data_IF_749746927398
#
_entry.id   IF_749746927398
#
_cell.length_a   1.000
_cell.length_b   1.000
_cell.length_c   1.000
_cell.angle_alpha   90.00
_cell.angle_beta   90.00
_cell.angle_gamma   90.00
#
_symmetry.space_group_name_H-M   'P 1'
#
loop_
_entity.id
_entity.type
_entity.pdbx_description
1 polymer ?
#
# COMPACT_ATOMS: atom_id res chain seq x y z
N UNK A 1 -12.15 -14.68 5.24
CA UNK A 1 -11.97 -13.85 4.67
C UNK A 1 -11.15 -12.33 5.31
N UNK A 2 -11.18 -12.68 6.74
CA UNK A 2 -10.44 -11.95 7.77
C UNK A 2 -8.89 -12.56 7.63
N UNK A 3 -8.93 -13.95 8.02
CA UNK A 3 -7.49 -14.66 7.84
C UNK A 3 -6.74 -14.39 6.73
N UNK A 4 -7.19 -14.38 5.12
CA UNK A 4 -6.80 -13.71 4.33
C UNK A 4 -6.16 -12.23 4.06
N UNK A 5 -6.79 -11.51 4.39
CA UNK A 5 -6.12 -10.25 5.39
C UNK A 5 -5.38 -10.37 6.17
N UNK A 6 -5.42 -10.83 7.07
CA UNK A 6 -4.15 -10.76 7.98
C UNK A 6 -3.01 -11.77 7.14
N UNK A 7 -2.90 -12.98 6.63
CA UNK A 7 -2.13 -13.54 6.00
C UNK A 7 -1.25 -12.10 4.92
N UNK A 8 -2.02 -11.69 4.32
CA UNK A 8 -1.66 -10.44 3.41
C UNK A 8 -0.65 -9.54 4.19
N UNK A 9 -1.62 -9.12 5.19
CA UNK A 9 -0.35 -8.00 5.93
C UNK A 9 0.80 -9.00 6.45
N UNK A 10 0.72 -9.89 6.80
CA UNK A 10 1.79 -10.92 7.75
C UNK A 10 2.92 -11.24 6.37
N UNK A 11 2.41 -11.04 4.64
CA UNK A 11 3.18 -11.77 3.92
C UNK A 11 3.86 -10.27 3.80
N UNK A 12 3.37 -9.21 3.24
CA UNK A 12 4.03 -7.54 3.51
C UNK A 12 5.07 -7.49 4.59
N UNK A 13 5.00 -7.77 5.49
CA UNK A 13 5.63 -7.58 6.87
C UNK A 13 7.20 -8.39 6.87
N UNK A 14 6.43 -9.64 5.96
CA UNK A 14 7.81 -10.54 5.80
C UNK A 14 9.10 -9.94 4.71
N UNK A 15 8.22 -9.43 3.96
CA UNK A 15 9.13 -9.05 2.30
C UNK A 15 9.64 -8.02 3.02
N UNK A 16 9.36 -7.01 3.97
CA UNK A 16 9.51 -5.68 4.25
C UNK A 16 10.15 -5.43 5.78
N UNK A 17 10.60 -6.46 6.10
CA UNK A 17 11.07 -6.73 7.23
C UNK A 17 10.40 -5.82 8.50
N UNK A 18 9.40 -5.04 8.51
CA UNK A 18 8.84 -3.88 9.01
C UNK A 18 7.03 -4.64 9.55
N UNK A 19 7.07 -3.78 10.76
CA UNK A 19 5.68 -3.90 11.20
C UNK A 19 4.94 -3.35 10.85
N UNK A 20 3.15 -3.37 10.42
CA UNK A 20 2.46 -2.77 9.42
C UNK A 20 1.87 -1.82 10.54
N UNK A 21 2.22 -1.70 11.91
CA UNK A 21 1.90 -0.38 12.57
C UNK A 21 3.26 0.63 12.93
N UNK A 22 4.17 0.40 12.25
CA UNK A 22 5.54 1.29 12.36
C UNK A 22 5.30 2.59 11.94
N UNK A 23 5.99 3.79 12.37
CA UNK A 23 6.23 4.86 11.67
C UNK A 23 7.37 4.37 10.22
N UNK A 24 6.71 4.89 9.21
CA UNK A 24 7.48 4.47 8.12
C UNK A 24 8.46 6.25 8.15
N UNK A 25 9.53 6.31 7.83
CA UNK A 25 10.40 7.66 7.61
C UNK A 25 10.03 8.02 6.67
N UNK A 26 9.94 7.34 5.00
CA UNK A 26 9.87 7.32 3.96
C UNK A 26 8.02 8.10 3.58
N UNK A 27 7.52 7.91 4.09
CA UNK A 27 6.06 8.47 4.02
C UNK A 27 5.33 8.38 5.30
N UNK A 28 5.20 9.27 6.41
CA UNK A 28 4.73 9.68 7.64
C UNK A 28 3.06 9.14 8.15
N UNK A 29 2.57 9.48 6.20
CA UNK A 29 0.98 9.69 6.18
C UNK A 29 0.56 8.12 5.76
N UNK A 30 1.56 7.15 5.30
CA UNK A 30 1.05 5.79 4.69
C UNK A 30 1.94 4.79 5.53
N UNK A 31 0.76 4.03 6.28
CA UNK A 31 0.60 2.45 6.55
C UNK A 31 1.48 1.33 5.59
N UNK A 32 2.20 0.64 6.20
CA UNK A 32 2.83 -0.35 5.36
C UNK A 32 2.17 -0.64 3.64
N UNK A 33 1.02 -1.14 3.76
CA UNK A 33 0.60 -1.08 2.94
C UNK A 33 -0.11 -0.72 1.65
N UNK A 34 -0.29 1.09 2.24
CA UNK A 34 0.06 1.90 1.58
C UNK A 34 1.59 2.02 0.94
N UNK A 35 2.09 2.10 1.49
CA UNK A 35 3.85 2.30 0.81
C UNK A 35 3.99 1.14 -0.02
N UNK A 36 3.74 -0.17 0.28
CA UNK A 36 4.04 -1.23 -0.46
C UNK A 36 2.97 -0.83 -1.64
N UNK A 37 2.06 -0.59 -1.75
CA UNK A 37 0.91 -0.60 -2.83
C UNK A 37 1.61 0.98 -3.73
N UNK A 38 1.91 1.64 -3.33
CA UNK A 38 2.25 3.30 -3.96
C UNK A 38 4.03 2.26 -4.73
N UNK A 39 4.84 1.39 -4.18
CA UNK A 39 6.39 0.65 -4.59
C UNK A 39 5.65 -0.02 -5.79
N UNK A 40 4.67 -0.67 -6.00
CA UNK A 40 3.83 -1.89 -6.51
C UNK A 40 3.80 -1.30 -8.03
N UNK A 41 2.49 0.19 -8.15
CA UNK A 41 2.23 0.76 -9.09
C UNK A 41 3.48 1.85 -9.44
N UNK A 42 4.30 1.98 -8.86
CA UNK A 42 5.71 2.73 -9.39
C UNK A 42 6.81 1.50 -10.28
N UNK A 43 6.19 0.30 -9.89
CA UNK A 43 7.50 -1.13 -10.53
C UNK A 43 8.56 -1.29 -9.61
N UNK A 44 8.73 -0.15 -8.65
CA UNK A 44 9.77 -0.50 -7.52
C UNK A 44 9.53 -1.11 -6.10
N UNK A 45 9.17 -2.79 -6.46
CA UNK A 45 9.11 -3.58 -5.69
C UNK A 45 10.73 -3.88 -4.81
N UNK A 46 11.46 -3.74 -5.30
CA UNK A 46 13.20 -4.13 -4.43
C UNK A 46 13.24 -3.40 -3.38
N UNK A 47 12.36 -2.14 -3.79
CA UNK A 47 12.67 -1.23 -2.26
C UNK A 47 11.72 -1.21 -1.31
N UNK A 48 11.15 -2.17 -1.56
CA UNK A 48 10.03 -3.04 -0.15
C UNK A 48 11.04 -4.05 0.66
N UNK A 49 12.05 -4.11 0.18
CA UNK A 49 12.79 -5.70 0.69
C UNK A 49 13.13 -5.35 1.47
N UNK A 50 13.35 -6.21 2.90
CA UNK A 50 14.35 -6.06 4.23
C UNK A 50 15.95 -6.52 3.48
N UNK A 51 16.50 -5.69 4.01
CA UNK A 51 18.26 -5.37 3.69
C UNK A 51 18.88 -6.76 4.42
N UNK A 52 17.99 -7.49 5.45
CA UNK A 52 18.61 -8.63 5.66
C UNK A 52 18.32 -10.22 4.75
N UNK A 53 16.99 -9.37 3.85
CA UNK A 53 17.30 -11.01 3.05
C UNK A 53 17.96 -10.60 1.87
N UNK A 54 19.08 -11.79 1.71
CA UNK A 54 20.13 -11.71 1.02
C UNK A 54 19.62 -11.45 -0.79
N UNK A 55 20.90 -10.77 -1.56
CA UNK A 55 20.36 -10.57 -2.81
C UNK A 55 20.04 -11.80 -3.81
N UNK A 56 20.79 -13.06 -2.83
CA UNK A 56 19.80 -14.52 -3.90
C UNK A 56 18.53 -14.46 -4.51
N UNK A 57 17.30 -13.93 -4.16
CA UNK A 57 15.86 -14.05 -4.27
C UNK A 57 15.87 -13.18 -6.13
N UNK A 58 15.13 -13.49 -6.74
CA UNK A 58 14.41 -13.47 -7.57
C UNK A 58 13.49 -11.93 -7.37
N UNK A 59 14.41 -11.29 -8.55
CA UNK A 59 12.83 -10.12 -8.52
C UNK A 59 11.59 -10.56 -8.73
N UNK A 60 11.39 -11.83 -9.95
CA UNK A 60 9.81 -12.18 -10.14
C UNK A 60 9.19 -12.64 -8.60
N UNK A 61 9.91 -13.78 -7.41
CA UNK A 61 9.65 -14.11 -6.35
C UNK A 61 9.18 -12.53 -5.67
N UNK A 62 9.88 -11.53 -5.62
CA UNK A 62 9.82 -10.61 -4.57
C UNK A 62 8.31 -9.96 -5.07
N UNK A 63 8.00 -9.80 -6.46
CA UNK A 63 7.36 -8.78 -7.28
C UNK A 63 5.91 -9.75 -6.93
N UNK A 64 6.02 -11.00 -7.29
CA UNK A 64 5.17 -11.80 -7.20
C UNK A 64 4.40 -12.11 -5.46
N UNK A 65 5.18 -12.09 -4.37
CA UNK A 65 5.19 -11.80 -3.03
C UNK A 65 4.16 -10.40 -2.16
N UNK A 66 5.01 -9.50 -3.62
CA UNK A 66 4.01 -8.38 -3.12
C UNK A 66 2.73 -8.35 -3.49
N UNK A 67 2.75 -8.75 -5.19
CA UNK A 67 1.46 -8.76 -5.68
C UNK A 67 0.21 -9.19 -5.09
N UNK A 68 0.15 -10.67 -4.36
CA UNK A 68 -0.55 -11.66 -3.89
C UNK A 68 -0.47 -10.99 -2.45
N UNK A 69 0.80 -10.30 -1.76
CA UNK A 69 0.14 -9.75 -0.55
C UNK A 69 -1.13 -8.39 -0.39
N UNK A 70 -0.73 -7.97 -1.38
CA UNK A 70 -1.85 -6.45 -2.26
C UNK A 70 -3.32 -7.06 -2.50
N UNK A 71 -3.26 -8.17 -3.08
CA UNK A 71 -4.40 -8.44 -3.91
C UNK A 71 -4.87 -9.73 -2.28
N UNK A 72 -4.40 -9.85 -1.69
CA UNK A 72 -5.00 -10.18 0.27
C UNK A 72 -5.49 -9.22 1.03
N UNK A 73 -5.18 -7.81 1.08
CA UNK A 73 -5.46 -6.76 1.59
C UNK A 73 -5.90 -5.82 0.74
N UNK A 74 -7.10 -6.43 -0.44
CA UNK A 74 -8.32 -5.42 -0.41
C UNK A 74 -9.18 -5.25 0.58
N UNK A 75 -9.46 -3.97 -0.13
CA UNK A 75 -10.41 -3.18 1.30
C UNK A 75 -11.67 -4.10 1.26
N UNK A 76 -12.36 -4.22 -0.35
CA UNK A 76 -13.77 -5.17 0.40
C UNK A 76 -13.20 -6.58 -0.02
N UNK A 77 -14.02 -7.74 1.02
CA UNK A 77 -13.63 -8.83 1.32
C UNK A 77 -13.97 -9.74 0.12
N UNK A 78 -15.00 -9.27 -0.79
CA UNK A 78 -15.13 -10.06 -2.11
C UNK A 78 -13.93 -10.10 -3.24
N UNK A 79 -13.01 -9.01 -3.37
CA UNK A 79 -11.95 -8.40 -4.31
C UNK A 79 -10.69 -9.69 -3.61
N UNK A 80 -10.99 -9.96 -2.53
CA UNK A 80 -9.45 -10.68 -1.60
C UNK A 80 -9.98 -12.43 -2.05
N UNK A 81 -8.90 -12.73 -2.63
CA UNK A 81 -8.75 -14.36 -3.08
C UNK A 81 -9.39 -14.99 -1.98
N UNK A 82 -9.65 -16.31 -2.27
CA UNK A 82 -9.41 -17.23 -1.39
C UNK A 82 -8.25 -17.86 -1.20
N UNK A 83 -8.00 -18.50 0.20
CA UNK A 83 -6.97 -19.03 0.70
C UNK A 83 -5.80 -20.26 -0.28
N UNK A 84 -7.08 -21.05 -0.84
CA UNK A 84 -6.55 -22.20 -1.64
C UNK A 84 -5.77 -21.48 -3.19
N UNK A 85 -6.50 -20.46 -3.33
CA UNK A 85 -5.95 -19.52 -4.43
C UNK A 85 -4.85 -18.46 -4.24
N UNK A 86 -4.35 -18.16 -3.24
CA UNK A 86 -3.18 -17.78 -2.90
C UNK A 86 -2.08 -18.78 -2.33
N UNK A 87 -2.86 -19.88 -2.02
CA UNK A 87 -1.46 -20.78 -2.09
C UNK A 87 -1.18 -21.18 -3.33
N UNK A 88 -2.03 -21.39 -4.53
CA UNK A 88 -1.59 -21.59 -5.80
C UNK A 88 -0.83 -20.76 -6.64
N UNK A 89 -1.27 -19.17 -6.49
CA UNK A 89 -0.54 -17.88 -6.75
C UNK A 89 0.62 -17.89 -6.37
N UNK A 90 1.06 -18.28 -4.91
CA UNK A 90 2.96 -18.57 -4.72
C UNK A 90 3.36 -19.05 -5.07
N UNK A 91 2.80 -20.55 -5.60
CA UNK A 91 3.39 -21.61 -5.77
C UNK A 91 3.47 -22.37 -7.09
N UNK A 92 3.22 -21.06 -8.12
CA UNK A 92 3.42 -21.34 -9.58
C UNK A 92 3.94 -20.11 -10.19
N UNK A 93 5.15 -20.23 -10.96
CA UNK A 93 6.16 -19.24 -11.07
C UNK A 93 5.58 -18.74 -12.53
N UNK A 94 4.59 -19.22 -13.23
CA UNK A 94 4.30 -18.53 -14.51
C UNK A 94 2.60 -18.01 -14.86
N UNK A 95 2.52 -18.13 -12.92
CA UNK A 95 0.62 -17.93 -13.52
C UNK A 95 0.02 -16.49 -13.55
N UNK A 96 -0.40 -16.08 -14.67
CA UNK A 96 -0.64 -14.75 -14.71
C UNK A 96 -1.71 -14.27 -13.26
N UNK A 97 -1.47 -13.34 -12.51
CA UNK A 97 -1.96 -13.07 -11.41
C UNK A 97 -2.93 -11.14 -12.02
N UNK A 98 -4.53 -11.34 -11.16
CA UNK A 98 -4.66 -9.52 -11.28
C UNK A 98 -3.86 -8.65 -10.80
N UNK A 99 -4.41 -7.80 -11.36
CA UNK A 99 -3.88 -6.53 -10.72
C UNK A 99 -4.60 -5.92 -9.12
N UNK A 100 -3.74 -5.49 -8.17
CA UNK A 100 -4.13 -5.37 -7.02
C UNK A 100 -4.91 -3.43 -7.72
N UNK A 101 -6.22 -2.98 -6.68
CA UNK A 101 -6.97 -2.22 -7.19
C UNK A 101 -5.96 -1.18 -5.94
N UNK A 102 -6.19 -0.03 -6.17
CA UNK A 102 -5.55 1.06 -5.25
C UNK A 102 -6.65 1.10 -4.02
N UNK A 103 -5.53 0.99 -2.64
CA UNK A 103 -6.15 1.37 -1.63
C UNK A 103 -7.37 2.56 -1.09
N UNK A 104 -8.33 2.36 -0.75
CA UNK A 104 -9.50 3.27 -0.63
C UNK A 104 -8.78 4.60 -0.24
N UNK A 105 -7.86 4.75 0.88
CA UNK A 105 -7.50 5.69 1.68
C UNK A 105 -6.57 6.66 0.46
N UNK A 106 -6.21 5.90 -0.48
CA UNK A 106 -5.87 7.20 -1.95
C UNK A 106 -6.84 7.79 -1.93
N UNK A 107 -7.57 7.04 -2.15
CA UNK A 107 -8.73 7.81 -3.42
C UNK A 107 -9.34 9.06 -2.84
N UNK A 108 -8.66 9.68 -1.45
CA UNK A 108 -9.25 11.18 -0.86
C UNK A 108 -8.26 12.06 -1.43
N UNK A 109 -7.61 12.10 -2.27
CA UNK A 109 -6.29 12.66 -2.83
C UNK A 109 -6.80 13.27 -4.28
N UNK A 110 -7.16 12.38 -5.28
CA UNK A 110 -7.01 13.33 -6.52
C UNK A 110 -8.35 12.16 -7.22
N UNK A 111 -9.30 12.44 -6.89
CA UNK A 111 -10.25 12.76 -8.53
C UNK A 111 -11.24 13.94 -8.62
N UNK A 112 -10.66 15.09 -9.09
CA UNK A 112 -11.19 16.02 -9.64
C UNK A 112 -11.28 15.81 -11.13
N UNK A 113 -12.16 15.12 -11.63
CA UNK A 113 -12.63 14.94 -13.37
C UNK A 113 -12.39 16.42 -13.12
N UNK A 114 -11.78 16.42 -14.79
CA UNK A 114 -11.08 16.88 -15.40
C UNK A 114 -12.14 18.41 -16.26
N UNK A 115 -13.01 18.37 -15.99
CA UNK A 115 -14.23 19.71 -16.58
C UNK A 115 -13.91 20.68 -17.28
N UNK A 116 -13.17 20.64 -18.52
CA UNK A 116 -12.77 21.78 -19.01
C UNK A 116 -13.62 22.33 -18.88
N UNK A 117 -13.76 23.84 -18.06
CA UNK A 117 -14.20 25.15 -18.73
C UNK A 117 -13.43 26.12 -17.60
N UNK A 118 -12.68 27.27 -18.88
CA UNK A 118 -11.58 28.12 -18.15
C UNK A 118 -12.95 28.96 -17.09
N UNK A 119 -12.02 29.94 -16.16
CA UNK A 119 -11.78 31.36 -16.27
C UNK A 119 -11.36 31.58 -14.42
N UNK A 120 -10.33 32.53 -14.65
CA UNK A 120 -9.60 33.58 -13.64
C UNK A 120 -9.41 33.41 -12.40
N UNK A 121 -8.03 33.50 -12.05
CA UNK A 121 -7.41 34.22 -11.15
C UNK A 121 -8.09 34.04 -9.57
N UNK A 122 -7.44 33.95 -8.14
CA UNK A 122 -7.29 35.23 -7.75
C UNK A 122 -6.01 34.08 -6.22
N UNK A 123 -5.05 34.82 -6.30
CA UNK A 123 -4.02 34.15 -4.98
C UNK A 123 -4.51 34.74 -4.06
N UNK A 124 -4.39 34.65 -2.96
CA UNK A 124 -4.22 35.18 -1.26
C UNK A 124 -3.51 33.73 -0.55
N UNK A 125 -2.64 34.63 0.34
CA UNK A 125 -1.68 34.23 1.35
C UNK A 125 -2.20 33.85 2.49
N UNK A 126 -1.96 33.10 3.97
CA UNK A 126 -1.47 32.63 4.99
C UNK A 126 -2.31 33.31 6.04
N UNK A 127 -2.59 32.60 6.94
CA UNK A 127 -2.61 31.91 7.93
C UNK A 127 -3.34 31.88 9.23
N UNK A 128 -3.73 30.64 10.00
CA UNK A 128 -3.75 31.24 11.21
C UNK A 128 -3.64 29.77 12.09
N UNK A 129 -2.51 29.23 13.23
CA UNK A 129 -2.26 28.27 13.92
C UNK A 129 -2.96 28.17 15.15
N UNK A 130 -3.82 27.86 15.97
CA UNK A 130 -4.33 27.67 17.22
C UNK A 130 -3.95 26.83 18.28
N UNK A 131 -3.10 27.43 18.89
CA UNK A 131 -2.80 26.75 19.88
C UNK A 131 -3.52 26.68 21.10
N UNK A 132 -4.31 25.62 21.96
CA UNK A 132 -4.89 25.52 22.80
C UNK A 132 -4.11 24.97 24.08
N UNK A 133 -3.99 26.34 25.20
CA UNK A 133 -2.98 25.60 26.65
C UNK A 133 -4.09 24.62 27.33
N UNK A 134 -3.86 23.75 28.35
CA UNK A 134 -4.16 22.69 29.06
C UNK A 134 -4.61 23.32 30.46
N UNK A 135 -5.47 23.94 30.59
CA UNK A 135 -5.61 23.80 32.76
C UNK A 135 -6.23 22.52 33.01
N UNK A 136 -5.33 21.94 34.25
CA UNK A 136 -5.61 21.11 34.45
C UNK A 136 -6.22 21.47 36.42
N UNK A 137 -7.50 20.71 36.35
CA UNK A 137 -7.89 20.92 37.93
C UNK A 137 -7.22 19.94 38.78
#
# INVERSE_FOLDING_TARGET
>A
KSDVFSFGVLLLEIVSGKKNRGIYLSDPDLNLLGHAWKLWAEGNCMELLDDSIGYSLDILEVTRCMQVGLLCVQERAEDRPTMSLVVLMLGSENMALPQPKAPGFLAGGSSKELDSSSTARESRTASDITITELQGR
#
